data_IF_877714544849
#
_entry.id   IF_877714544849
#
_cell.length_a   1.000
_cell.length_b   1.000
_cell.length_c   1.000
_cell.angle_alpha   90.00
_cell.angle_beta   90.00
_cell.angle_gamma   90.00
#
_symmetry.space_group_name_H-M   'P 1'
#
loop_
_entity.id
_entity.type
_entity.pdbx_description
1 polymer ?
#
# COMPACT_ATOMS: atom_id res chain seq x y z
N UNK A 1 5.08 -15.60 -14.95
CA UNK A 1 4.88 -15.56 -13.58
C UNK A 1 3.72 -16.56 -13.23
N UNK A 2 2.31 -16.24 -13.23
CA UNK A 2 1.19 -16.96 -13.42
C UNK A 2 1.60 -18.49 -13.23
N UNK A 3 2.15 -19.01 -14.49
CA UNK A 3 2.34 -20.42 -14.27
C UNK A 3 3.10 -20.92 -13.68
N UNK A 4 4.01 -20.19 -13.02
CA UNK A 4 5.28 -20.45 -11.98
C UNK A 4 5.55 -20.48 -10.87
N UNK A 5 4.28 -19.10 -10.22
CA UNK A 5 4.34 -18.36 -9.07
C UNK A 5 3.10 -18.25 -8.62
N UNK A 6 2.41 -18.46 -7.16
CA UNK A 6 1.33 -17.74 -6.59
C UNK A 6 1.76 -16.78 -6.00
N UNK A 7 0.89 -15.56 -6.71
CA UNK A 7 0.78 -14.16 -6.57
C UNK A 7 -0.57 -13.91 -5.28
N UNK A 8 0.50 -13.34 -4.07
CA UNK A 8 -0.67 -12.64 -3.24
C UNK A 8 -0.97 -11.39 -3.22
N UNK A 9 -2.01 -10.57 -3.50
CA UNK A 9 -1.21 -8.55 -3.17
C UNK A 9 -2.80 -8.50 -1.96
N UNK A 10 -2.30 -7.64 -1.24
CA UNK A 10 -3.46 -7.16 -0.43
C UNK A 10 -3.91 -5.61 -0.33
N UNK A 11 -4.46 -4.98 0.29
CA UNK A 11 -4.17 -3.72 0.50
C UNK A 11 -4.43 -3.40 1.65
N UNK A 12 -3.83 -2.57 2.35
CA UNK A 12 -3.46 -1.80 3.56
C UNK A 12 -4.38 -1.17 4.14
N UNK A 13 -4.92 -1.54 5.70
CA UNK A 13 -5.79 -0.54 6.17
C UNK A 13 -6.42 0.69 5.49
N UNK A 14 -7.05 1.29 4.88
CA UNK A 14 -8.12 2.36 4.27
C UNK A 14 -7.40 2.86 2.99
N UNK A 15 -6.76 1.78 2.50
CA UNK A 15 -7.14 1.25 0.83
C UNK A 15 -7.47 0.58 0.43
N UNK A 16 -7.82 0.58 -1.50
CA UNK A 16 -8.70 -0.45 -1.84
C UNK A 16 -10.26 -0.49 -1.84
N UNK A 17 -10.11 -2.08 -1.81
CA UNK A 17 -11.64 -2.32 -0.52
C UNK A 17 -11.36 -2.88 0.11
N UNK A 18 -10.47 -2.61 1.09
CA UNK A 18 -10.11 -3.34 2.64
C UNK A 18 -11.17 -2.32 3.75
N UNK A 19 -11.62 -3.00 4.78
CA UNK A 19 -12.22 -2.93 5.34
C UNK A 19 -11.81 -3.30 6.98
N UNK A 20 -12.01 -2.35 7.98
CA UNK A 20 -10.96 -2.67 9.67
C UNK A 20 -11.49 -1.77 9.68
N UNK A 21 -11.32 -2.16 11.42
CA UNK A 21 -11.89 -1.17 12.89
C UNK A 21 -10.52 -0.39 12.38
N UNK A 22 -10.79 0.81 12.80
CA UNK A 22 -10.05 2.06 13.27
C UNK A 22 -8.59 2.23 12.11
N UNK A 23 -9.33 2.36 10.27
CA UNK A 23 -9.01 2.60 9.44
C UNK A 23 -7.72 3.70 9.38
N UNK A 24 -8.00 4.86 10.28
CA UNK A 24 -6.96 6.06 10.20
C UNK A 24 -5.61 5.55 11.03
N UNK A 25 -5.42 4.60 11.52
CA UNK A 25 -4.54 3.82 12.24
C UNK A 25 -3.08 3.70 11.18
N UNK A 26 -2.71 4.60 10.54
CA UNK A 26 -1.54 4.16 9.87
C UNK A 26 0.01 4.12 10.65
N UNK A 27 -0.06 4.21 11.65
CA UNK A 27 1.12 4.08 12.17
C UNK A 27 2.16 2.30 11.91
N UNK A 28 3.16 3.07 11.77
CA UNK A 28 4.16 1.88 11.36
C UNK A 28 4.12 0.19 12.20
N UNK A 29 3.42 0.44 13.45
CA UNK A 29 3.73 -0.60 13.95
C UNK A 29 2.56 -1.01 14.01
N UNK A 30 1.40 -0.45 13.60
CA UNK A 30 -0.22 -1.18 13.11
C UNK A 30 0.44 -1.91 11.39
N UNK A 31 0.77 -1.05 10.49
CA UNK A 31 1.02 -1.70 9.32
C UNK A 31 2.13 -2.60 9.60
N UNK A 32 2.75 -3.10 9.64
CA UNK A 32 3.79 -4.02 10.03
C UNK A 32 3.35 -5.37 10.99
N UNK A 33 2.26 -5.22 12.02
CA UNK A 33 1.34 -6.15 12.35
C UNK A 33 0.18 -6.64 11.18
N UNK A 34 -0.22 -5.66 10.56
CA UNK A 34 -1.26 -5.99 9.79
C UNK A 34 -0.69 -7.09 8.64
N UNK A 35 0.79 -6.78 8.05
CA UNK A 35 1.39 -7.51 6.76
C UNK A 35 1.46 -8.49 7.69
N UNK A 36 2.28 -8.87 8.73
CA UNK A 36 2.32 -10.27 10.07
C UNK A 36 1.30 -10.79 9.64
N UNK A 37 0.50 -10.52 10.45
CA UNK A 37 -1.26 -11.49 9.97
C UNK A 37 -1.79 -11.94 8.59
N UNK A 38 -1.42 -10.91 7.92
CA UNK A 38 -1.74 -11.23 6.74
C UNK A 38 -0.60 -12.36 5.69
N UNK A 39 0.48 -12.13 6.40
CA UNK A 39 1.86 -13.15 6.01
C UNK A 39 1.80 -14.68 6.93
N UNK A 40 0.64 -14.80 7.81
CA UNK A 40 0.30 -16.04 8.34
C UNK A 40 -0.55 -16.67 7.63
N UNK A 41 -1.95 -15.46 7.91
CA UNK A 41 -2.82 -16.45 6.74
C UNK A 41 -2.65 -16.65 5.64
N UNK A 42 -1.31 -16.22 4.85
CA UNK A 42 -0.76 -16.96 3.60
C UNK A 42 -0.15 -18.31 4.14
N UNK A 43 0.96 -18.32 5.20
CA UNK A 43 1.23 -19.21 4.99
C UNK A 43 0.03 -20.24 5.72
N UNK A 44 -0.74 -20.10 6.55
CA UNK A 44 -1.92 -20.99 6.93
C UNK A 44 -2.51 -22.16 5.33
N UNK A 45 -2.92 -20.89 4.26
CA UNK A 45 -2.93 -21.23 2.99
C UNK A 45 -2.10 -21.96 2.22
N UNK A 46 -0.78 -21.91 2.36
CA UNK A 46 0.16 -22.54 1.73
C UNK A 46 0.45 -23.02 2.48
N UNK A 47 0.53 -24.02 3.12
CA UNK A 47 1.29 -24.20 4.36
C UNK A 47 2.59 -25.40 3.87
N UNK A 48 3.08 -25.96 2.51
CA UNK A 48 4.16 -26.45 1.68
C UNK A 48 5.02 -25.26 1.10
N UNK A 49 4.54 -24.02 0.97
CA UNK A 49 5.20 -23.28 -0.04
C UNK A 49 6.10 -22.28 0.77
N UNK A 50 7.35 -22.49 -0.16
CA UNK A 50 8.06 -21.00 0.54
C UNK A 50 7.67 -19.71 -0.46
N UNK A 51 7.79 -18.51 0.66
CA UNK A 51 7.07 -17.01 0.45
C UNK A 51 8.40 -15.90 0.17
N UNK A 52 8.05 -15.73 -0.79
CA UNK A 52 9.17 -14.34 -0.68
C UNK A 52 8.19 -12.59 -0.83
N UNK A 53 8.57 -12.27 0.17
CA UNK A 53 7.70 -10.90 0.27
C UNK A 53 8.40 -9.83 -0.62
N UNK A 54 7.26 -9.22 -1.69
CA UNK A 54 7.87 -7.81 -1.92
C UNK A 54 6.87 -6.80 -2.01
N UNK A 55 7.67 -5.50 -1.77
CA UNK A 55 7.47 -4.68 -1.49
C UNK A 55 7.98 -3.34 -2.06
N UNK A 56 7.18 -2.21 -2.54
CA UNK A 56 7.71 -1.03 -3.32
C UNK A 56 7.35 0.08 -2.21
N UNK A 57 8.55 1.05 -2.26
CA UNK A 57 8.41 2.72 -1.49
C UNK A 57 7.98 2.75 0.09
N UNK A 58 6.46 2.94 0.43
CA UNK A 58 6.02 2.59 2.03
C UNK A 58 5.80 0.90 2.49
N UNK A 59 5.61 0.31 1.36
CA UNK A 59 5.02 -1.29 1.35
C UNK A 59 6.63 -2.01 1.44
N UNK A 60 7.63 -1.62 0.93
CA UNK A 60 8.97 -1.84 0.80
C UNK A 60 9.41 -1.59 2.16
N UNK A 61 9.58 -0.34 2.91
CA UNK A 61 9.73 -0.36 4.34
C UNK A 61 8.58 -1.24 5.11
N UNK A 62 8.04 -1.13 5.20
CA UNK A 62 6.82 -1.86 6.08
C UNK A 62 7.25 -3.67 5.48
N UNK A 63 7.29 -3.84 4.25
CA UNK A 63 7.68 -5.36 4.18
C UNK A 63 9.18 -5.55 5.06
N UNK A 64 10.15 -4.49 4.62
CA UNK A 64 11.60 -4.85 5.82
C UNK A 64 11.25 -5.16 7.00
N UNK A 65 10.88 -4.12 7.67
CA UNK A 65 10.19 -4.19 9.07
C UNK A 65 9.75 -5.79 9.95
N UNK A 66 8.32 -5.76 9.23
CA UNK A 66 8.22 -7.48 9.00
C UNK A 66 8.39 -8.83 8.76
N UNK A 67 9.59 -8.59 8.21
CA UNK A 67 10.60 -9.59 7.76
C UNK A 67 11.17 -9.58 9.24
N UNK A 68 11.67 -8.31 8.89
CA UNK A 68 12.63 -8.18 10.48
C UNK A 68 12.10 -8.72 11.58
N UNK A 69 10.72 -8.58 11.99
CA UNK A 69 10.02 -9.50 13.38
C UNK A 69 9.60 -10.66 12.94
N UNK A 70 9.52 -11.20 11.58
CA UNK A 70 9.46 -12.54 11.76
C UNK A 70 10.61 -13.48 11.63
N UNK A 71 11.59 -13.02 11.25
CA UNK A 71 12.96 -13.57 11.43
C UNK A 71 13.49 -13.13 12.62
N UNK A 72 13.01 -12.43 13.51
CA UNK A 72 13.81 -11.96 15.07
C UNK A 72 12.92 -12.63 15.84
N UNK A 73 11.43 -12.18 16.14
CA UNK A 73 11.16 -12.04 17.60
C UNK A 73 9.94 -13.84 17.11
N UNK A 74 9.72 -14.20 15.99
CA UNK A 74 8.95 -15.13 15.57
C UNK A 74 9.86 -16.10 14.90
N UNK A 75 10.90 -16.33 15.48
CA UNK A 75 12.26 -17.18 14.09
C UNK A 75 11.71 -18.70 14.73
N UNK A 76 11.22 -19.05 15.44
CA UNK A 76 10.89 -20.30 16.48
C UNK A 76 9.26 -21.19 15.64
N UNK A 77 8.30 -20.10 15.33
CA UNK A 77 7.42 -20.47 14.87
C UNK A 77 7.53 -21.09 13.28
N UNK A 78 6.86 -22.19 13.13
CA UNK A 78 6.69 -23.11 12.35
C UNK A 78 6.16 -21.85 10.67
N UNK A 79 5.57 -21.30 10.81
CA UNK A 79 5.14 -20.86 9.95
C UNK A 79 6.05 -19.70 9.59
N UNK A 80 6.82 -18.70 10.31
CA UNK A 80 7.76 -18.06 10.09
C UNK A 80 9.03 -18.47 9.27
N UNK A 81 9.49 -19.94 8.77
CA UNK A 81 10.13 -20.50 8.49
C UNK A 81 9.66 -20.58 6.65
N UNK A 82 8.77 -20.26 6.26
CA UNK A 82 8.41 -20.24 5.20
C UNK A 82 8.57 -18.86 4.22
N UNK A 83 9.32 -17.91 5.52
CA UNK A 83 9.47 -16.38 4.92
C UNK A 83 11.03 -17.14 4.11
N UNK A 84 11.41 -16.68 2.86
CA UNK A 84 12.60 -17.40 2.49
C UNK A 84 13.26 -16.01 1.33
N UNK A 85 12.85 -15.37 1.21
CA UNK A 85 13.29 -14.16 0.62
C UNK A 85 12.46 -12.76 1.01
N UNK A 86 12.95 -11.41 0.63
CA UNK A 86 12.20 -9.88 0.62
C UNK A 86 12.92 -9.57 -0.44
N UNK A 87 11.90 -9.00 -1.15
CA UNK A 87 12.69 -7.66 -2.62
C UNK A 87 12.43 -6.38 -1.91
N UNK A 88 12.69 -5.38 -2.01
CA UNK A 88 12.73 -3.45 -1.61
C UNK A 88 13.00 -3.43 -2.83
N UNK A 89 11.56 -2.50 -3.57
CA UNK A 89 11.98 -1.67 -4.57
C UNK A 89 11.75 -0.24 -4.41
N UNK A 90 12.49 0.81 -4.49
CA UNK A 90 12.19 1.87 -4.55
C UNK A 90 12.32 2.60 -3.32
N UNK A 91 12.57 2.09 -2.13
CA UNK A 91 12.75 2.99 -0.51
C UNK A 91 14.42 2.78 -0.10
N UNK A 92 15.04 3.92 0.11
CA UNK A 92 16.19 3.89 1.05
C UNK A 92 15.37 5.09 1.98
N UNK A 93 15.95 4.67 3.30
CA UNK A 93 15.90 5.62 4.49
C UNK A 93 16.01 7.19 3.80
N UNK A 94 17.64 7.44 3.48
CA UNK A 94 17.64 8.81 3.42
C UNK A 94 17.01 9.32 2.50
N UNK A 95 17.09 8.71 1.34
CA UNK A 95 16.26 9.66 -0.08
C UNK A 95 14.51 9.72 0.34
N UNK A 96 13.93 8.83 1.06
CA UNK A 96 12.59 8.71 1.36
C UNK A 96 12.32 10.14 2.30
N UNK A 97 13.17 9.97 3.17
CA UNK A 97 13.26 11.70 4.81
C UNK A 97 13.39 12.39 3.47
N UNK A 98 14.37 12.48 2.76
CA UNK A 98 14.60 14.14 2.19
C UNK A 98 13.35 14.19 0.99
N UNK A 99 12.85 13.40 0.70
CA UNK A 99 11.74 13.00 -0.18
C UNK A 99 10.36 13.60 0.23
N UNK A 100 10.67 13.26 1.86
CA UNK A 100 8.86 14.16 2.97
C UNK A 100 8.78 15.55 2.94
N UNK A 101 9.35 16.29 3.03
CA UNK A 101 9.04 18.16 2.78
C UNK A 101 8.07 18.25 1.35
N UNK A 102 8.27 17.27 0.43
CA UNK A 102 7.87 17.62 -0.59
C UNK A 102 6.18 17.41 -1.10
N UNK A 103 6.28 15.96 -0.26
CA UNK A 103 5.17 15.12 -0.44
C UNK A 103 4.07 15.71 0.03
N UNK A 104 3.58 16.37 0.96
CA UNK A 104 2.61 17.43 0.94
C UNK A 104 2.15 18.13 -0.01
N UNK A 105 2.68 18.78 -1.37
CA UNK A 105 2.43 19.46 -2.21
C UNK A 105 2.38 18.69 -3.33
N UNK A 106 2.83 17.24 -3.39
CA UNK A 106 2.29 16.06 -4.32
C UNK A 106 0.86 16.07 -4.02
N UNK A 107 0.82 15.95 -2.73
CA UNK A 107 -0.75 15.33 -2.33
C UNK A 107 -1.50 16.22 -2.50
N UNK A 108 -1.53 17.45 -1.96
CA UNK A 108 -2.33 18.91 -2.27
C UNK A 108 -2.14 19.21 -3.66
N UNK A 109 -1.41 18.71 -4.68
CA UNK A 109 -1.80 19.15 -6.44
C UNK A 109 -2.44 18.27 -6.44
N UNK A 110 -2.97 16.80 -6.08
CA UNK A 110 -4.15 16.61 -6.84
C UNK A 110 -5.71 16.63 -7.02
N UNK A 111 -6.06 16.94 -8.45
CA UNK A 111 -7.52 17.37 -8.09
C UNK A 111 -8.21 16.63 -7.06
N UNK A 112 -8.90 16.97 -6.46
CA UNK A 112 -10.18 16.96 -5.02
C UNK A 112 -11.02 15.98 -5.61
N UNK A 113 -11.44 16.17 -7.13
CA UNK A 113 -12.52 15.20 -7.16
C UNK A 113 -13.10 15.15 -8.58
N UNK A 114 -13.25 13.99 -9.56
CA UNK A 114 -13.39 13.28 -10.64
C UNK A 114 -14.81 13.10 -11.35
N UNK A 115 -15.30 13.80 -12.33
CA UNK A 115 -16.54 13.57 -12.97
C UNK A 115 -16.87 12.25 -13.40
N UNK A 116 -15.61 10.97 -13.46
CA UNK A 116 -15.76 9.72 -14.06
C UNK A 116 -14.92 8.61 -13.78
N UNK A 117 -14.95 7.91 -13.82
CA UNK A 117 -13.31 6.30 -13.87
C UNK A 117 -12.10 6.99 -14.19
N UNK A 118 -13.23 7.21 -15.90
CA UNK A 118 -12.29 7.22 -17.06
C UNK A 118 -11.29 8.42 -16.67
N UNK A 119 -12.14 9.85 -16.18
CA UNK A 119 -11.08 11.02 -15.91
C UNK A 119 -10.02 10.54 -14.76
N UNK A 120 -10.64 9.42 -13.89
CA UNK A 120 -9.18 9.13 -12.81
C UNK A 120 -8.38 8.38 -13.80
N UNK A 121 -7.95 7.56 -14.48
CA UNK A 121 -7.56 6.81 -15.17
C UNK A 121 -6.76 7.78 -16.38
N UNK A 122 -7.39 8.52 -17.12
CA UNK A 122 -6.55 9.69 -17.53
C UNK A 122 -5.73 10.28 -16.70
N UNK A 123 -5.93 11.05 -15.68
CA UNK A 123 -5.16 11.92 -14.53
C UNK A 123 -3.70 11.18 -14.34
N UNK A 124 -4.06 9.45 -14.07
CA UNK A 124 -3.01 8.62 -13.52
C UNK A 124 -1.91 8.55 -14.93
N UNK A 125 -2.50 8.85 -15.87
CA UNK A 125 -1.59 8.74 -17.58
C UNK A 125 -1.02 10.11 -17.27
N UNK A 126 -1.63 11.28 -17.70
CA UNK A 126 -1.18 12.94 -17.68
C UNK A 126 -0.09 13.31 -16.57
N UNK A 127 -0.79 12.96 -15.28
CA UNK A 127 0.31 13.32 -14.56
C UNK A 127 1.41 12.00 -14.24
N UNK A 128 1.68 11.40 -15.05
CA UNK A 128 2.82 10.29 -15.18
C UNK A 128 3.35 9.16 -13.81
N UNK A 129 1.83 9.65 -13.12
CA UNK A 129 1.96 8.67 -11.82
C UNK A 129 1.74 6.91 -12.46
N UNK A 130 1.02 6.69 -13.28
CA UNK A 130 0.85 5.67 -14.37
C UNK A 130 1.57 5.64 -15.87
N UNK A 131 2.17 5.06 -15.92
CA UNK A 131 2.85 5.45 -17.62
C UNK A 131 2.08 4.21 -19.01
N UNK A 132 1.79 2.93 -18.49
CA UNK A 132 0.72 2.32 -19.32
C UNK A 132 -0.41 2.24 -19.02
N UNK A 133 -0.96 2.40 -20.48
CA UNK A 133 -3.17 2.35 -19.94
C UNK A 133 -3.28 1.58 -19.36
N UNK A 134 -2.94 0.30 -19.68
CA UNK A 134 -4.03 -1.06 -18.95
C UNK A 134 -3.44 -0.91 -17.46
N UNK A 135 -2.27 -0.70 -17.39
CA UNK A 135 -1.81 -0.20 -15.69
C UNK A 135 -2.79 -0.07 -15.47
N UNK A 136 -2.98 1.73 -15.51
CA UNK A 136 -3.80 2.77 -14.98
C UNK A 136 -5.63 2.51 -15.02
N UNK A 137 -5.97 1.34 -15.68
CA UNK A 137 -7.20 0.94 -15.97
C UNK A 137 -7.27 -0.05 -14.87
N UNK A 138 -6.32 -1.07 -14.33
CA UNK A 138 -6.55 -1.81 -13.44
C UNK A 138 -5.71 -1.08 -11.93
N UNK A 139 -5.05 0.19 -11.68
CA UNK A 139 -4.62 0.47 -10.69
C UNK A 139 -5.27 1.74 -10.23
N UNK A 140 -5.79 2.84 -11.02
CA UNK A 140 -6.21 3.99 -11.16
C UNK A 140 -7.57 4.14 -10.03
N UNK A 141 -8.91 3.31 -10.37
CA UNK A 141 -10.39 3.03 -9.99
C UNK A 141 -10.53 3.10 -8.77
N UNK A 142 -9.70 1.82 -8.31
CA UNK A 142 -9.45 1.77 -6.57
C UNK A 142 -9.19 2.63 -5.81
N UNK A 143 -8.25 3.51 -5.98
CA UNK A 143 -8.08 4.78 -5.18
C UNK A 143 -8.99 5.67 -5.02
N UNK A 144 -10.13 5.64 -5.51
CA UNK A 144 -11.19 6.55 -5.23
C UNK A 144 -12.25 5.59 -5.13
N UNK A 145 -13.09 6.50 -4.47
CA UNK A 145 -14.91 6.22 -4.12
C UNK A 145 -16.17 6.95 -4.77
N UNK A 146 -16.90 6.56 -5.03
CA UNK A 146 -18.10 7.35 -5.69
C UNK A 146 -18.59 7.98 -4.08
N UNK A 147 -18.95 9.38 -4.64
CA UNK A 147 -20.07 9.99 -3.66
C UNK A 147 -21.11 10.78 -4.53
N UNK A 148 -22.22 10.25 -4.61
CA UNK A 148 -23.64 10.87 -4.99
C UNK A 148 -23.86 11.85 -4.00
N UNK A 149 -24.79 13.17 -4.94
CA UNK A 149 -25.10 14.07 -3.74
C UNK A 149 -26.53 13.70 -3.89
N UNK A 150 -27.01 13.49 -2.73
CA UNK A 150 -28.92 13.53 -2.44
C UNK A 150 -29.66 14.16 -3.28
N UNK A 151 -29.27 15.29 -3.45
CA UNK A 151 -29.94 16.59 -3.95
C UNK A 151 -30.12 16.69 -5.53
N UNK A 152 -28.68 16.70 -6.20
CA UNK A 152 -28.86 16.56 -7.29
C UNK A 152 -28.51 15.55 -8.22
N UNK A 153 -28.47 14.16 -7.10
CA UNK A 153 -28.35 12.92 -8.29
C UNK A 153 -26.91 12.76 -8.71
N UNK A 154 -26.06 14.15 -8.53
CA UNK A 154 -24.78 14.13 -9.18
C UNK A 154 -23.32 13.12 -8.43
N UNK A 155 -23.44 12.05 -9.57
CA UNK A 155 -21.92 11.05 -9.05
C UNK A 155 -20.32 11.91 -9.03
N UNK A 156 -19.60 11.50 -8.29
CA UNK A 156 -18.34 12.16 -8.39
C UNK A 156 -17.84 10.77 -7.48
N UNK A 157 -16.55 11.01 -8.17
CA UNK A 157 -15.26 10.19 -7.57
C UNK A 157 -14.39 11.23 -6.64
N UNK A 158 -14.16 10.31 -5.55
CA UNK A 158 -13.12 10.78 -4.55
C UNK A 158 -12.26 9.92 -4.62
N UNK A 159 -10.80 10.52 -3.65
CA UNK A 159 -10.34 9.80 -3.41
C UNK A 159 -10.04 8.94 -1.96
N UNK A 160 -9.94 7.69 -2.15
CA UNK A 160 -10.56 6.91 -0.96
C UNK A 160 -9.45 7.08 0.15
N UNK A 161 -8.31 7.10 0.14
CA UNK A 161 -7.37 7.92 1.42
C UNK A 161 -7.24 8.88 1.02
N UNK A 162 -7.23 9.36 2.74
CA UNK A 162 -6.61 10.89 2.68
C UNK A 162 -5.34 10.72 3.09
N UNK A 163 -4.67 11.14 2.41
CA UNK A 163 -3.00 11.22 2.42
C UNK A 163 -2.84 12.13 3.40
N UNK A 164 -3.39 13.51 3.27
CA UNK A 164 -3.02 14.41 3.79
C UNK A 164 -3.09 13.71 5.66
N UNK A 165 -4.20 13.25 6.15
CA UNK A 165 -4.20 12.76 7.16
C UNK A 165 -3.20 11.82 8.22
N UNK A 166 -2.52 11.01 7.23
CA UNK A 166 -1.68 10.40 7.40
C UNK A 166 -0.12 10.89 7.14
N UNK A 167 -0.30 12.24 7.17
CA UNK A 167 1.23 13.17 7.61
C UNK A 167 1.88 12.72 8.97
N UNK A 168 0.84 12.82 10.27
CA UNK A 168 2.11 12.44 11.72
C UNK A 168 2.60 10.62 11.53
N UNK A 169 2.36 10.02 10.19
CA UNK A 169 2.71 8.73 10.19
C UNK A 169 4.10 8.69 9.12
N UNK A 170 4.62 9.63 8.43
CA UNK A 170 5.10 9.70 7.23
C UNK A 170 6.55 9.25 7.71
N UNK A 171 7.48 9.93 8.81
CA UNK A 171 8.21 9.90 9.40
C UNK A 171 9.04 8.66 9.59
N UNK A 172 7.87 8.00 10.49
CA UNK A 172 7.87 6.90 11.16
C UNK A 172 7.81 5.60 10.37
N UNK A 173 7.33 5.79 9.30
CA UNK A 173 7.14 4.45 7.94
C UNK A 173 8.50 4.46 7.14
N UNK A 174 9.41 5.26 7.03
CA UNK A 174 10.53 5.40 6.58
C UNK A 174 12.01 5.56 7.47
N UNK A 175 11.70 5.47 8.76
CA UNK A 175 12.79 5.59 9.42
C UNK A 175 13.57 4.02 10.04
N UNK A 176 14.67 4.18 10.43
CA UNK A 176 14.91 2.96 11.08
C UNK A 176 14.91 1.69 9.72
N UNK A 177 15.48 2.15 8.70
CA UNK A 177 15.81 0.88 7.38
C UNK A 177 17.19 1.30 7.21
N UNK A 178 18.15 1.18 7.86
CA UNK A 178 19.75 1.50 8.33
C UNK A 178 20.55 0.30 8.94
#
# INVERSE_FOLDING_TARGET
MKDTYTVVAFDFRGHGEHYCENETDMSQDTLVNDAIQVFQSICTMFSDRSIVIVGHSMGGSIATKAAAKITGEHKGEAWARQLQGLFVIDVVEGSAMDALPFMENIVTSRPPEFKSLQSVVQYGIKSGTVKDLESARVSMPPQVVAKTDDVSGTTKYVWRTDLLATKPYWEGWFKGLT
#
